data_IF_921685317746
#
_entry.id   IF_921685317746
#
_cell.length_a   1.000
_cell.length_b   1.000
_cell.length_c   1.000
_cell.angle_alpha   90.00
_cell.angle_beta   90.00
_cell.angle_gamma   90.00
#
_symmetry.space_group_name_H-M   'P 1'
#
loop_
_entity.id
_entity.type
_entity.pdbx_description
1 polymer ?
#
# COMPACT_ATOMS: atom_id res chain seq x y z
N UNK A 1 -29.10 -24.07 6.14
CA UNK A 1 -28.68 -22.56 5.68
C UNK A 1 -28.95 -21.66 7.08
N UNK A 2 -27.61 -21.11 7.36
CA UNK A 2 -27.48 -21.01 8.58
C UNK A 2 -27.47 -19.00 8.16
N UNK A 3 -27.98 -18.28 8.33
CA UNK A 3 -28.16 -16.82 8.40
C UNK A 3 -27.24 -16.17 9.07
N UNK A 4 -26.18 -15.58 8.06
CA UNK A 4 -24.42 -15.07 8.43
C UNK A 4 -25.11 -13.73 8.32
N UNK A 5 -25.62 -13.27 9.84
CA UNK A 5 -25.95 -11.39 10.11
C UNK A 5 -24.60 -11.24 9.35
N UNK A 6 -24.94 -10.17 8.30
CA UNK A 6 -24.03 -8.65 7.98
C UNK A 6 -24.04 -8.12 9.96
N UNK A 7 -22.83 -7.71 10.35
CA UNK A 7 -22.40 -6.83 11.01
C UNK A 7 -22.58 -5.92 10.28
N UNK A 8 -23.53 -4.77 10.84
CA UNK A 8 -22.80 -3.51 10.58
C UNK A 8 -21.74 -2.95 11.31
N UNK A 9 -20.96 -2.99 10.79
CA UNK A 9 -20.21 -1.64 10.93
C UNK A 9 -19.72 -0.36 11.08
N UNK A 10 -19.94 0.08 12.10
CA UNK A 10 -20.23 1.14 12.60
C UNK A 10 -18.79 2.06 12.40
N UNK A 11 -19.29 2.69 11.65
CA UNK A 11 -17.92 3.79 10.40
C UNK A 11 -17.68 5.26 11.57
N UNK A 12 -16.91 5.75 11.94
CA UNK A 12 -16.28 7.51 12.31
C UNK A 12 -17.03 7.97 11.31
N UNK A 13 -17.45 9.30 11.51
CA UNK A 13 -18.21 10.14 11.02
C UNK A 13 -16.57 10.66 10.62
N UNK A 14 -16.39 11.00 8.85
CA UNK A 14 -15.25 11.55 8.42
C UNK A 14 -15.62 13.05 8.38
N UNK A 15 -14.95 13.91 9.51
CA UNK A 15 -14.86 15.43 8.63
C UNK A 15 -15.07 15.97 7.49
N UNK A 16 -15.54 16.83 6.93
CA UNK A 16 -15.92 17.43 5.70
C UNK A 16 -14.86 18.04 4.93
N UNK A 17 -14.48 17.75 3.85
CA UNK A 17 -13.15 18.32 3.17
C UNK A 17 -14.27 19.04 2.08
N UNK A 18 -13.70 20.40 2.18
CA UNK A 18 -14.45 21.43 1.18
C UNK A 18 -13.31 21.54 0.06
N UNK A 19 -13.63 20.91 -1.15
CA UNK A 19 -13.12 21.29 -2.58
C UNK A 19 -13.73 22.43 -2.90
N UNK A 20 -12.82 23.74 -3.77
CA UNK A 20 -13.88 24.22 -4.69
C UNK A 20 -13.83 24.46 -6.03
N UNK A 21 -14.80 23.75 -6.71
CA UNK A 21 -15.03 23.00 -8.12
C UNK A 21 -14.71 23.93 -8.90
N UNK A 22 -14.08 24.04 -9.98
CA UNK A 22 -13.47 23.96 -11.33
C UNK A 22 -14.46 23.97 -11.82
N UNK A 23 -15.15 24.89 -12.56
CA UNK A 23 -15.61 25.04 -13.33
C UNK A 23 -15.61 24.94 -14.85
N UNK A 24 -15.79 23.34 -15.08
CA UNK A 24 -15.55 22.26 -16.53
C UNK A 24 -17.09 22.27 -16.98
N UNK A 25 -17.61 22.48 -18.55
CA UNK A 25 -18.81 22.84 -19.46
C UNK A 25 -19.31 21.14 -19.34
N UNK A 26 -20.41 20.89 -19.98
CA UNK A 26 -20.87 20.02 -20.44
C UNK A 26 -20.51 18.08 -19.52
N UNK A 27 -20.83 17.72 -18.69
CA UNK A 27 -20.45 16.87 -17.49
C UNK A 27 -20.77 15.26 -18.57
N UNK A 28 -19.54 14.98 -19.44
CA UNK A 28 -19.77 13.64 -19.85
C UNK A 28 -20.14 12.86 -18.28
N UNK A 29 -21.53 12.08 -18.97
CA UNK A 29 -22.03 10.53 -17.94
C UNK A 29 -21.67 9.44 -17.57
N UNK A 30 -21.23 9.11 -16.21
CA UNK A 30 -20.72 7.92 -16.26
C UNK A 30 -21.61 6.76 -15.91
N UNK A 31 -21.33 5.50 -15.88
CA UNK A 31 -22.50 4.55 -15.10
C UNK A 31 -21.58 3.62 -13.98
N UNK A 32 -22.60 4.37 -12.93
CA UNK A 32 -21.82 3.22 -11.44
C UNK A 32 -23.19 2.22 -11.63
N UNK A 33 -22.88 0.66 -11.69
CA UNK A 33 -23.48 -0.39 -10.63
C UNK A 33 -23.91 -0.53 -9.34
N UNK A 34 -24.97 -0.21 -9.04
CA UNK A 34 -25.50 0.44 -7.59
C UNK A 34 -26.44 -1.24 -7.15
N UNK A 35 -26.27 -1.96 -6.46
CA UNK A 35 -27.52 -2.91 -6.10
C UNK A 35 -28.38 -2.74 -5.03
N UNK A 36 -29.57 -2.76 -5.33
CA UNK A 36 -30.62 -2.52 -4.96
C UNK A 36 -30.77 -3.52 -3.88
N UNK A 37 -30.67 -4.59 -4.31
CA UNK A 37 -31.23 -5.95 -3.50
C UNK A 37 -29.63 -6.48 -2.76
N UNK A 38 -29.65 -7.61 -1.98
CA UNK A 38 -28.38 -8.34 -1.19
C UNK A 38 -27.91 -9.28 -2.51
N UNK A 39 -29.19 -9.74 -2.81
CA UNK A 39 -28.94 -10.75 -4.30
C UNK A 39 -28.25 -9.95 -5.37
N UNK A 40 -28.68 -9.34 -5.61
CA UNK A 40 -27.48 -8.70 -6.79
C UNK A 40 -26.50 -8.10 -6.73
N UNK A 41 -26.14 -7.60 -5.51
CA UNK A 41 -24.81 -7.02 -5.12
C UNK A 41 -23.66 -8.00 -5.60
N UNK A 42 -23.87 -9.17 -5.61
CA UNK A 42 -22.18 -10.20 -5.90
C UNK A 42 -22.44 -9.91 -7.63
N UNK A 43 -23.89 -10.22 -7.84
CA UNK A 43 -23.46 -9.78 -9.49
C UNK A 43 -23.21 -8.90 -10.28
N UNK A 44 -23.78 -7.77 -9.74
CA UNK A 44 -23.18 -6.61 -10.30
C UNK A 44 -21.84 -6.25 -9.90
N UNK A 45 -21.33 -6.53 -8.55
CA UNK A 45 -19.69 -6.59 -8.24
C UNK A 45 -18.96 -6.99 -9.20
N UNK A 46 -19.54 -8.82 -9.68
CA UNK A 46 -18.63 -9.38 -11.02
C UNK A 46 -18.99 -8.29 -12.48
N UNK A 47 -20.09 -8.01 -12.20
CA UNK A 47 -20.30 -7.21 -13.68
C UNK A 47 -19.40 -5.68 -14.00
N UNK A 48 -19.27 -5.60 -12.68
CA UNK A 48 -18.35 -4.03 -12.76
C UNK A 48 -16.91 -4.49 -13.15
N UNK A 49 -16.50 -5.73 -12.23
CA UNK A 49 -15.12 -6.01 -12.53
C UNK A 49 -14.91 -6.54 -13.79
N UNK A 50 -16.20 -7.24 -14.44
CA UNK A 50 -16.04 -7.57 -15.97
C UNK A 50 -15.81 -6.19 -17.18
N UNK A 51 -16.26 -5.38 -16.40
CA UNK A 51 -16.89 -4.10 -17.62
C UNK A 51 -15.33 -3.07 -17.41
N UNK A 52 -14.66 -2.79 -16.05
CA UNK A 52 -13.23 -1.85 -16.08
C UNK A 52 -12.69 -3.04 -17.53
N UNK A 53 -12.50 -4.26 -17.71
CA UNK A 53 -12.01 -4.47 -18.42
C UNK A 53 -12.15 -4.36 -20.15
N UNK A 54 -13.43 -4.14 -20.53
CA UNK A 54 -14.07 -3.71 -21.67
C UNK A 54 -14.26 -1.89 -22.17
N UNK A 55 -14.36 -1.23 -21.17
CA UNK A 55 -14.25 0.23 -21.25
C UNK A 55 -12.52 0.86 -21.68
N UNK A 56 -11.77 -0.11 -22.30
CA UNK A 56 -10.76 0.06 -23.00
C UNK A 56 -10.42 1.24 -22.86
N UNK A 57 -11.45 2.36 -23.82
CA UNK A 57 -11.02 3.49 -23.98
C UNK A 57 -11.39 4.54 -23.13
N UNK A 58 -12.35 4.62 -22.19
CA UNK A 58 -12.82 4.93 -21.25
C UNK A 58 -12.24 5.02 -20.33
N UNK A 59 -11.29 5.69 -20.08
CA UNK A 59 -10.27 5.15 -18.21
C UNK A 59 -10.88 5.99 -17.46
N UNK A 60 -12.39 7.06 -17.59
CA UNK A 60 -12.83 7.45 -16.14
C UNK A 60 -13.74 6.41 -15.78
N UNK A 61 -14.64 5.97 -16.74
CA UNK A 61 -15.42 4.55 -16.97
C UNK A 61 -15.36 3.68 -15.98
N UNK A 62 -13.78 3.05 -16.25
CA UNK A 62 -12.66 2.10 -15.48
C UNK A 62 -13.17 2.43 -13.84
N UNK A 63 -12.66 3.64 -13.41
CA UNK A 63 -12.71 4.16 -12.43
C UNK A 63 -14.55 4.12 -11.48
N UNK A 64 -15.17 4.70 -12.53
CA UNK A 64 -16.54 4.23 -12.31
C UNK A 64 -17.11 2.90 -11.94
N UNK A 65 -16.70 2.08 -12.73
CA UNK A 65 -17.13 0.66 -12.23
C UNK A 65 -15.81 -0.78 -10.96
N UNK A 66 -15.20 0.54 -11.49
CA UNK A 66 -13.73 0.41 -10.15
C UNK A 66 -14.69 0.43 -8.62
N UNK A 67 -15.27 1.91 -8.73
CA UNK A 67 -15.98 2.22 -7.32
C UNK A 67 -17.62 1.58 -7.44
N UNK A 68 -17.72 1.01 -8.15
CA UNK A 68 -19.12 0.02 -8.18
C UNK A 68 -18.64 -1.41 -7.38
N UNK A 69 -17.34 -1.73 -7.79
CA UNK A 69 -16.41 -2.95 -7.09
C UNK A 69 -16.93 -2.44 -5.51
N UNK A 70 -16.10 -1.69 -5.18
CA UNK A 70 -15.57 -1.21 -3.61
C UNK A 70 -17.30 -1.04 -2.53
N UNK A 71 -18.49 -0.06 -3.64
CA UNK A 71 -19.53 0.28 -3.30
C UNK A 71 -20.33 -1.25 -3.19
N UNK A 72 -20.27 -2.04 -3.88
CA UNK A 72 -20.99 -3.10 -4.24
C UNK A 72 -20.65 -3.99 -3.25
N UNK A 73 -18.94 -4.35 -2.85
CA UNK A 73 -18.75 -4.73 -1.16
C UNK A 73 -19.41 -3.76 0.00
N UNK A 74 -18.98 -2.85 0.18
CA UNK A 74 -19.13 -1.63 1.00
C UNK A 74 -20.12 -0.68 0.59
N UNK A 75 -21.39 -0.26 0.85
CA UNK A 75 -22.27 0.43 0.45
C UNK A 75 -22.01 2.15 0.89
N UNK A 76 -21.21 1.73 2.05
CA UNK A 76 -20.78 3.00 2.63
C UNK A 76 -19.73 4.11 1.75
N UNK A 77 -18.63 3.24 0.68
CA UNK A 77 -18.34 4.11 -0.03
C UNK A 77 -18.93 4.56 -1.14
N UNK A 78 -20.13 4.18 -1.38
CA UNK A 78 -20.86 5.09 -2.91
C UNK A 78 -20.80 6.66 -2.49
N UNK A 79 -21.76 6.94 -1.53
CA UNK A 79 -21.82 8.81 -1.19
C UNK A 79 -20.19 9.22 -1.60
N UNK A 80 -19.31 8.25 -1.41
CA UNK A 80 -17.91 8.94 -1.48
C UNK A 80 -17.19 8.75 -2.61
N UNK A 81 -17.10 8.10 -3.55
CA UNK A 81 -17.13 7.35 -4.86
C UNK A 81 -17.74 8.68 -5.92
N UNK A 82 -19.40 8.44 -5.28
CA UNK A 82 -20.33 9.25 -6.17
C UNK A 82 -19.54 11.05 -6.53
N UNK A 83 -19.57 11.81 -5.10
CA UNK A 83 -18.53 12.85 -4.78
C UNK A 83 -17.37 13.27 -5.27
N UNK A 84 -16.49 12.12 -5.39
CA UNK A 84 -15.41 12.09 -6.51
C UNK A 84 -15.41 12.39 -7.87
N UNK A 85 -16.47 11.34 -8.60
CA UNK A 85 -16.79 11.61 -9.80
C UNK A 85 -17.32 12.92 -9.88
N UNK A 86 -18.11 13.12 -9.20
CA UNK A 86 -18.67 14.66 -9.43
C UNK A 86 -17.38 15.66 -9.51
N UNK A 87 -16.90 16.04 -8.01
CA UNK A 87 -15.29 16.60 -8.27
C UNK A 87 -14.36 16.29 -9.78
N UNK A 88 -14.42 16.03 -9.86
CA UNK A 88 -14.09 14.92 -11.31
C UNK A 88 -14.55 15.76 -12.74
N UNK A 89 -15.44 16.32 -12.00
CA UNK A 89 -16.63 17.04 -13.43
C UNK A 89 -17.48 16.21 -14.07
N UNK A 90 -17.75 15.08 -13.59
CA UNK A 90 -18.97 13.76 -14.35
C UNK A 90 -19.95 13.72 -13.05
N UNK A 91 -21.01 13.49 -14.07
CA UNK A 91 -22.35 13.25 -13.56
C UNK A 91 -22.57 11.65 -13.52
N UNK A 92 -23.05 10.93 -12.68
CA UNK A 92 -23.31 9.60 -12.24
C UNK A 92 -24.82 9.05 -12.39
N UNK A 93 -24.80 8.47 -13.47
CA UNK A 93 -26.48 7.34 -13.58
C UNK A 93 -25.80 6.14 -13.01
N UNK A 94 -26.94 5.87 -11.85
CA UNK A 94 -26.77 5.33 -11.01
C UNK A 94 -27.63 3.67 -12.41
N UNK A 95 -26.72 2.00 -12.18
CA UNK A 95 -27.61 1.13 -13.14
C UNK A 95 -28.14 0.17 -12.09
N UNK A 96 -28.82 -0.34 -12.27
CA UNK A 96 -29.43 -1.09 -11.29
C UNK A 96 -29.55 -2.37 -11.98
N UNK A 97 -30.19 -3.63 -11.00
CA UNK A 97 -30.15 -5.27 -11.79
C UNK A 97 -31.46 -5.05 -12.91
N UNK A 98 -32.27 -3.85 -12.65
CA UNK A 98 -33.19 -3.84 -13.43
C UNK A 98 -32.85 -2.98 -14.65
N UNK A 99 -32.18 -1.67 -14.54
CA UNK A 99 -31.99 -1.26 -15.58
C UNK A 99 -30.53 -1.48 -16.28
N UNK A 100 -30.00 -2.19 -16.13
CA UNK A 100 -28.78 -2.85 -16.46
C UNK A 100 -29.23 -2.89 -17.94
N UNK A 101 -29.98 -3.68 -18.84
CA UNK A 101 -30.16 -4.37 -20.12
C UNK A 101 -30.45 -2.83 -20.98
N UNK A 102 -31.28 -1.82 -20.65
CA UNK A 102 -31.55 -0.47 -20.94
C UNK A 102 -29.94 0.17 -21.13
N UNK A 103 -29.10 0.29 -20.31
CA UNK A 103 -28.03 1.09 -20.94
C UNK A 103 -26.66 -0.20 -21.11
N UNK A 104 -27.44 -0.91 -21.87
CA UNK A 104 -26.56 -2.07 -23.07
C UNK A 104 -25.44 -3.02 -22.03
N UNK A 105 -25.61 -3.37 -20.46
CA UNK A 105 -24.82 -3.44 -19.60
C UNK A 105 -25.34 -5.47 -19.63
N UNK A 106 -24.43 -6.49 -19.80
CA UNK A 106 -24.94 -7.84 -19.71
C UNK A 106 -24.38 -7.93 -18.91
N UNK A 107 -25.58 -8.52 -17.55
CA UNK A 107 -25.28 -8.76 -16.56
C UNK A 107 -24.54 -10.29 -16.25
N UNK A 108 -23.45 -10.56 -15.30
CA UNK A 108 -22.66 -11.56 -15.72
C UNK A 108 -23.53 -12.26 -14.56
N UNK A 109 -23.10 -13.77 -14.93
CA UNK A 109 -23.62 -14.74 -13.51
C UNK A 109 -23.32 -14.84 -11.82
N UNK A 110 -24.30 -14.69 -11.10
CA UNK A 110 -23.88 -14.81 -9.41
C UNK A 110 -22.99 -15.34 -9.39
N UNK A 111 -21.89 -15.20 -8.26
CA UNK A 111 -20.84 -15.67 -7.29
C UNK A 111 -21.40 -15.84 -5.96
N UNK A 112 -20.58 -16.41 -5.77
CA UNK A 112 -20.46 -16.45 -4.36
C UNK A 112 -19.53 -15.36 -3.61
N UNK A 113 -19.90 -15.53 -1.91
CA UNK A 113 -19.39 -14.13 -1.13
C UNK A 113 -17.72 -14.97 -1.30
N UNK A 114 -17.48 -15.87 -0.79
CA UNK A 114 -15.75 -16.32 -1.38
C UNK A 114 -15.14 -15.72 -2.25
N UNK A 115 -16.08 -15.77 -3.49
CA UNK A 115 -15.28 -15.42 -4.79
C UNK A 115 -15.41 -13.48 -4.67
N UNK A 116 -16.44 -13.06 -4.33
CA UNK A 116 -16.26 -11.42 -4.39
C UNK A 116 -15.20 -10.97 -3.36
N UNK A 117 -14.88 -11.60 -2.43
CA UNK A 117 -13.93 -11.15 -1.45
C UNK A 117 -12.48 -11.37 -1.79
N UNK A 118 -12.37 -12.66 -3.24
CA UNK A 118 -11.32 -12.25 -3.80
C UNK A 118 -11.05 -11.31 -4.89
N UNK A 119 -12.01 -11.13 -5.68
CA UNK A 119 -12.52 -9.97 -6.31
C UNK A 119 -11.94 -8.60 -5.53
N UNK A 120 -12.70 -8.19 -4.91
CA UNK A 120 -12.74 -7.59 -3.66
C UNK A 120 -11.11 -7.02 -3.26
N UNK A 121 -10.11 -7.79 -2.69
CA UNK A 121 -8.80 -8.18 -2.43
C UNK A 121 -7.95 -7.58 -3.57
N UNK A 122 -8.64 -8.37 -4.92
CA UNK A 122 -7.46 -7.52 -5.88
C UNK A 122 -7.63 -6.17 -6.19
N UNK A 123 -8.81 -5.89 -6.36
CA UNK A 123 -9.22 -4.31 -6.55
C UNK A 123 -8.28 -3.57 -5.37
N UNK A 124 -8.59 -4.16 -4.21
CA UNK A 124 -7.95 -2.88 -3.06
C UNK A 124 -6.44 -2.68 -3.45
N UNK A 125 -5.53 -4.08 -3.54
CA UNK A 125 -4.41 -4.16 -3.54
C UNK A 125 -3.79 -3.43 -5.01
N UNK A 126 -4.74 -2.92 -6.06
CA UNK A 126 -4.59 -2.52 -7.11
C UNK A 126 -4.40 -1.06 -6.65
N UNK A 127 -5.04 -0.01 -5.80
CA UNK A 127 -5.28 0.91 -5.39
C UNK A 127 -3.81 1.59 -4.85
N UNK A 128 -3.44 0.79 -4.13
CA UNK A 128 -2.03 0.70 -3.20
C UNK A 128 -1.09 0.57 -3.34
N UNK A 129 -0.95 -0.51 -4.40
CA UNK A 129 0.70 -0.86 -5.06
C UNK A 129 0.47 -0.85 -6.14
N UNK A 130 2.47 -0.35 -6.58
CA UNK A 130 2.43 0.41 -7.84
C UNK A 130 2.25 -0.73 -8.56
N UNK A 131 1.89 -0.46 -10.17
CA UNK A 131 1.91 -1.40 -10.96
C UNK A 131 2.99 -1.02 -12.22
N UNK A 132 3.79 -1.93 -12.90
CA UNK A 132 4.77 -1.97 -13.22
C UNK A 132 4.40 -3.08 -14.13
N UNK A 133 4.82 -2.77 -15.91
CA UNK A 133 4.45 -3.84 -16.68
C UNK A 133 4.82 -5.38 -16.71
N UNK A 134 6.64 -5.21 -16.35
CA UNK A 134 7.47 -6.12 -15.98
C UNK A 134 7.01 -6.98 -15.12
N UNK A 135 6.53 -6.55 -13.79
CA UNK A 135 6.42 -7.65 -12.33
C UNK A 135 5.00 -7.54 -12.06
N UNK A 136 3.92 -6.53 -12.64
CA UNK A 136 2.66 -6.91 -12.46
C UNK A 136 2.04 -8.17 -12.57
N UNK A 137 2.21 -9.12 -13.70
CA UNK A 137 1.81 -10.60 -13.77
C UNK A 137 2.25 -11.43 -12.68
N UNK A 138 3.56 -11.35 -12.51
CA UNK A 138 4.24 -12.33 -11.15
C UNK A 138 3.68 -11.49 -9.81
N UNK A 139 3.75 -10.28 -9.32
CA UNK A 139 2.91 -9.85 -7.75
C UNK A 139 1.39 -9.99 -8.00
N UNK A 140 0.58 -9.90 -8.55
CA UNK A 140 -0.74 -10.65 -9.18
C UNK A 140 -0.54 -11.92 -8.49
N UNK A 141 -0.23 -12.39 -9.43
CA UNK A 141 -0.30 -14.09 -9.39
C UNK A 141 0.21 -14.29 -8.31
N UNK A 142 0.94 -13.78 -6.86
CA UNK A 142 0.90 -14.32 -5.59
C UNK A 142 0.59 -13.72 -5.05
N UNK A 143 -0.27 -12.04 -5.38
CA UNK A 143 -1.01 -11.91 -4.50
C UNK A 143 -2.19 -12.81 -4.56
N UNK A 144 -2.57 -12.80 -6.01
CA UNK A 144 -4.36 -13.34 -5.93
C UNK A 144 -4.10 -14.61 -4.88
N UNK A 145 -3.26 -15.87 -5.50
CA UNK A 145 -3.16 -16.67 -5.10
C UNK A 145 -3.43 -16.96 -3.60
N UNK A 146 -2.92 -15.71 -2.80
CA UNK A 146 -2.81 -15.53 -1.48
C UNK A 146 -3.83 -15.05 -0.80
N UNK A 147 -5.09 -14.05 -1.59
CA UNK A 147 -6.11 -13.79 -1.59
C UNK A 147 -7.37 -14.60 -1.62
N UNK A 148 -7.08 -15.33 -2.70
CA UNK A 148 -8.02 -16.87 -3.11
C UNK A 148 -7.94 -17.82 -1.82
N UNK A 149 -6.43 -17.69 -1.25
CA UNK A 149 -6.50 -18.73 -0.25
C UNK A 149 -7.28 -18.37 1.55
N UNK A 150 -7.13 -16.95 1.27
CA UNK A 150 -7.82 -16.50 2.83
C UNK A 150 -9.09 -16.26 2.79
N UNK A 151 -9.76 -16.03 1.32
CA UNK A 151 -11.31 -16.04 1.05
C UNK A 151 -11.85 -17.80 0.89
N UNK A 152 -11.20 -18.35 1.04
CA UNK A 152 -11.23 -19.92 0.93
C UNK A 152 -12.19 -20.19 -0.63
N UNK A 153 -11.72 -19.57 -1.34
CA UNK A 153 -12.15 -19.89 -2.82
C UNK A 153 -10.95 -21.11 -3.33
N UNK A 154 -11.52 -22.06 -3.92
CA UNK A 154 -10.83 -23.11 -4.65
C UNK A 154 -10.26 -22.59 -6.05
N UNK A 155 -11.77 -22.53 -6.75
CA UNK A 155 -11.64 -22.64 -8.56
C UNK A 155 -11.22 -21.71 -8.84
N UNK A 156 -11.17 -20.98 -9.87
CA UNK A 156 -10.75 -20.26 -11.21
C UNK A 156 -11.86 -18.95 -11.02
N UNK A 157 -11.20 -17.49 -10.54
CA UNK A 157 -12.43 -16.11 -10.39
C UNK A 157 -12.46 -16.19 -11.56
N UNK A 158 -11.88 -16.09 -13.11
CA UNK A 158 -12.25 -16.73 -13.96
C UNK A 158 -11.82 -18.08 -15.13
N UNK A 159 -13.30 -18.26 -15.16
CA UNK A 159 -13.96 -19.46 -15.74
C UNK A 159 -12.67 -19.71 -17.39
N UNK A 160 -11.55 -20.09 -17.35
CA UNK A 160 -11.13 -20.80 -18.62
C UNK A 160 -10.06 -19.04 -18.56
N UNK A 161 -10.06 -17.83 -17.88
CA UNK A 161 -9.32 -17.10 -17.43
C UNK A 161 -8.14 -16.67 -16.92
N UNK A 162 -8.49 -17.81 -15.82
CA UNK A 162 -7.56 -18.38 -14.36
C UNK A 162 -7.79 -16.90 -13.59
N UNK A 163 -7.01 -16.67 -12.38
CA UNK A 163 -7.05 -15.77 -10.96
C UNK A 163 -7.22 -14.55 -11.39
N UNK A 164 -6.67 -13.56 -12.19
CA UNK A 164 -6.44 -11.95 -12.27
C UNK A 164 -7.59 -11.62 -13.06
N UNK A 165 -8.36 -10.53 -12.44
CA UNK A 165 -9.39 -10.11 -13.21
C UNK A 165 -9.11 -9.40 -13.85
N UNK A 166 -7.95 -8.31 -13.47
CA UNK A 166 -7.96 -7.29 -14.51
C UNK A 166 -6.25 -7.10 -15.28
N UNK A 167 -6.84 -6.58 -16.69
CA UNK A 167 -5.41 -6.65 -17.32
C UNK A 167 -4.33 -5.59 -16.99
N UNK A 168 -3.09 -5.44 -17.26
CA UNK A 168 -1.95 -5.06 -16.87
C UNK A 168 -2.64 -3.29 -17.41
N UNK A 169 -2.86 -3.11 -18.60
CA UNK A 169 -3.53 -1.42 -18.72
C UNK A 169 -4.34 -1.36 -17.53
N UNK A 170 -5.77 -1.62 -17.66
CA UNK A 170 -6.83 -1.75 -16.96
C UNK A 170 -6.45 -1.14 -15.49
N UNK A 171 -5.38 -2.02 -15.18
CA UNK A 171 -5.28 -1.78 -13.74
C UNK A 171 -4.30 -1.03 -13.37
N UNK A 172 -3.38 -0.63 -14.15
CA UNK A 172 -2.49 0.57 -14.04
C UNK A 172 -3.37 1.92 -14.39
N UNK A 173 -4.48 2.36 -14.90
CA UNK A 173 -5.26 3.00 -15.33
C UNK A 173 -6.09 3.06 -13.86
N UNK A 174 -6.61 2.40 -13.60
CA UNK A 174 -7.44 2.18 -12.16
C UNK A 174 -6.14 3.04 -11.25
N UNK A 175 -4.83 2.00 -11.14
CA UNK A 175 -4.05 2.62 -9.98
C UNK A 175 -3.72 4.09 -10.31
N UNK A 176 -3.53 4.96 -11.18
CA UNK A 176 -3.60 6.47 -11.55
C UNK A 176 -4.67 7.12 -11.31
N UNK A 177 -5.87 7.10 -11.83
CA UNK A 177 -6.69 7.70 -11.50
C UNK A 177 -7.91 7.51 -10.20
N UNK A 178 -8.44 6.21 -9.60
CA UNK A 178 -8.56 6.18 -8.47
C UNK A 178 -7.50 5.88 -7.18
N UNK A 179 -6.65 4.89 -7.29
CA UNK A 179 -5.40 5.28 -6.73
C UNK A 179 -4.57 6.60 -5.95
N UNK A 180 -5.23 7.82 -7.07
CA UNK A 180 -5.04 8.92 -6.59
C UNK A 180 -5.44 9.74 -5.67
N UNK A 181 -7.24 8.90 -5.68
CA UNK A 181 -7.92 9.49 -4.83
C UNK A 181 -7.51 9.69 -3.32
N UNK A 182 -7.41 10.76 -2.67
CA UNK A 182 -6.99 10.42 -0.88
C UNK A 182 -7.82 10.09 -0.32
N UNK A 183 -9.21 10.30 -0.58
CA UNK A 183 -10.60 10.45 0.49
C UNK A 183 -10.65 8.71 0.35
N UNK A 184 -10.59 7.98 -1.15
CA UNK A 184 -11.30 6.94 -1.39
C UNK A 184 -10.06 5.69 -0.49
N UNK A 185 -8.90 6.39 -0.68
CA UNK A 185 -7.53 5.60 -0.16
C UNK A 185 -7.85 5.35 1.18
N UNK A 186 -8.17 6.98 1.93
CA UNK A 186 -8.32 6.90 3.50
C UNK A 186 -9.48 5.93 3.60
N UNK A 187 -10.37 6.16 3.55
CA UNK A 187 -12.20 5.74 3.64
C UNK A 187 -12.13 4.03 3.27
N UNK A 188 -10.92 3.52 2.27
CA UNK A 188 -10.90 1.94 1.92
C UNK A 188 -10.09 1.65 2.87
N UNK A 189 -9.04 2.21 3.52
CA UNK A 189 -7.95 1.70 4.50
C UNK A 189 -8.82 1.52 5.76
N UNK A 190 -9.44 2.55 6.16
CA UNK A 190 -10.21 2.59 7.58
C UNK A 190 -11.32 1.04 7.35
N UNK A 191 -11.79 1.35 6.64
CA UNK A 191 -12.63 -0.33 6.68
C UNK A 191 -12.02 -1.06 5.97
N UNK A 192 -10.30 -1.35 5.87
CA UNK A 192 -9.52 -2.93 5.68
C UNK A 192 -9.33 -3.05 7.27
N UNK A 193 -8.88 -1.92 8.14
CA UNK A 193 -8.27 -1.78 9.68
C UNK A 193 -9.82 -2.04 10.39
N UNK A 194 -10.64 -1.45 10.11
CA UNK A 194 -12.20 -2.44 10.92
C UNK A 194 -12.53 -3.74 10.65
N UNK A 195 -12.36 -4.11 9.72
CA UNK A 195 -12.64 -5.50 9.23
C UNK A 195 -11.86 -6.40 9.52
N UNK A 196 -10.20 -6.33 10.00
CA UNK A 196 -9.47 -6.99 9.97
C UNK A 196 -8.93 -8.37 11.14
N UNK A 197 -9.63 -7.50 12.61
CA UNK A 197 -9.21 -8.25 13.33
C UNK A 197 -10.73 -9.04 13.53
N UNK A 198 -10.58 -10.62 13.19
CA UNK A 198 -11.66 -11.80 13.77
C UNK A 198 -11.00 -12.77 13.31
N UNK A 199 -12.62 -13.73 12.88
CA UNK A 199 -12.51 -14.95 12.27
C UNK A 199 -12.79 -15.41 11.06
N UNK A 200 -13.51 -14.66 10.49
CA UNK A 200 -14.34 -14.80 8.89
C UNK A 200 -13.46 -14.56 8.15
N UNK A 201 -13.75 -14.87 6.65
CA UNK A 201 -13.01 -15.09 5.82
C UNK A 201 -13.13 -13.21 5.68
N UNK A 202 -13.87 -12.58 5.43
CA UNK A 202 -13.74 -11.01 5.72
C UNK A 202 -12.41 -10.78 6.13
N UNK A 203 -12.28 -11.02 7.85
CA UNK A 203 -11.53 -10.76 8.66
C UNK A 203 -9.55 -11.13 8.13
N UNK A 204 -10.02 -12.38 7.26
CA UNK A 204 -8.62 -12.92 7.02
C UNK A 204 -8.12 -12.22 5.87
N UNK A 205 -9.09 -11.79 4.52
CA UNK A 205 -8.78 -10.71 3.60
C UNK A 205 -8.26 -9.77 4.20
N UNK A 206 -9.23 -8.81 4.68
CA UNK A 206 -8.83 -7.59 5.32
C UNK A 206 -7.19 -7.58 6.36
N UNK A 207 -7.15 -8.32 6.58
CA UNK A 207 -6.16 -8.68 7.79
C UNK A 207 -4.49 -8.78 6.84
N UNK A 208 -4.87 -9.74 5.60
CA UNK A 208 -3.96 -9.89 4.08
C UNK A 208 -3.50 -8.83 3.68
N UNK A 209 -4.52 -7.86 3.87
CA UNK A 209 -4.46 -6.95 2.37
C UNK A 209 -4.08 -5.84 3.72
N UNK A 210 -4.16 -6.14 4.86
CA UNK A 210 -3.86 -4.29 5.91
C UNK A 210 -2.24 -4.32 5.98
N UNK A 211 -1.55 -6.29 6.26
CA UNK A 211 -0.54 -6.69 6.33
C UNK A 211 0.47 -6.18 4.75
N UNK A 212 -0.48 -6.49 3.58
CA UNK A 212 0.70 -6.31 2.30
C UNK A 212 0.60 -4.73 2.29
N UNK A 213 -0.63 -3.69 2.67
CA UNK A 213 -0.30 -2.23 2.34
C UNK A 213 0.37 -1.70 3.29
N UNK A 214 1.08 -2.31 4.49
CA UNK A 214 1.89 -1.75 5.56
C UNK A 214 2.98 -1.10 4.74
N UNK A 215 3.44 -0.22 4.88
CA UNK A 215 4.58 0.61 4.49
C UNK A 215 4.59 0.64 3.22
N UNK A 216 3.88 0.79 2.14
CA UNK A 216 3.35 1.20 0.89
C UNK A 216 4.26 2.55 0.97
N UNK A 217 4.91 2.66 -0.25
CA UNK A 217 5.32 3.61 -0.36
C UNK A 217 6.66 4.33 0.21
N UNK A 218 7.24 3.53 0.94
CA UNK A 218 7.76 3.93 2.25
C UNK A 218 9.27 2.29 1.86
N UNK A 219 9.16 2.32 1.01
CA UNK A 219 10.49 0.95 0.36
C UNK A 219 11.54 1.48 0.63
N UNK A 220 12.18 2.89 0.24
CA UNK A 220 13.54 2.94 0.85
C UNK A 220 13.75 3.29 1.96
N UNK A 221 12.90 4.02 2.65
CA UNK A 221 12.98 3.67 4.29
C UNK A 221 12.99 2.23 5.23
N UNK A 222 11.71 1.69 3.93
CA UNK A 222 12.00 0.11 4.77
C UNK A 222 13.34 -0.87 4.51
N UNK A 223 14.01 -0.43 3.57
CA UNK A 223 15.28 -0.98 3.43
C UNK A 223 16.50 -0.02 3.96
N UNK A 224 16.49 1.07 4.54
CA UNK A 224 17.72 1.91 4.74
C UNK A 224 17.33 0.86 6.53
N UNK A 225 15.99 1.11 7.23
CA UNK A 225 16.08 0.35 8.47
C UNK A 225 16.60 -1.44 8.61
N UNK A 226 16.04 -2.06 7.39
CA UNK A 226 16.29 -3.65 7.73
C UNK A 226 17.79 -3.34 7.73
N UNK A 227 18.52 -3.14 6.86
CA UNK A 227 19.45 -3.39 6.00
C UNK A 227 20.65 -2.70 6.96
N UNK A 228 20.76 -1.32 7.24
CA UNK A 228 21.33 -0.45 8.09
C UNK A 228 21.25 -0.31 9.49
N UNK A 229 20.31 0.13 10.03
CA UNK A 229 19.23 0.20 11.42
C UNK A 229 19.44 -1.00 12.00
N UNK A 230 18.81 -2.15 11.76
CA UNK A 230 18.11 -3.13 12.71
C UNK A 230 20.38 -3.80 12.92
N UNK A 231 21.04 -3.83 11.51
CA UNK A 231 22.15 -3.97 11.92
C UNK A 231 23.27 -3.10 12.57
N UNK A 232 22.96 -2.04 12.66
CA UNK A 232 24.15 -1.20 13.50
C UNK A 232 25.20 -1.31 12.49
N UNK A 233 24.91 -0.77 11.17
CA UNK A 233 25.94 -0.80 10.25
C UNK A 233 26.67 0.33 10.41
N UNK A 234 28.29 0.37 10.69
CA UNK A 234 29.23 1.68 10.51
C UNK A 234 28.41 2.83 9.82
N UNK A 235 28.23 2.35 8.63
CA UNK A 235 27.68 3.50 7.50
C UNK A 235 26.82 4.68 8.14
N UNK A 236 26.01 4.50 9.16
CA UNK A 236 25.40 5.51 9.99
C UNK A 236 26.10 6.07 10.82
N UNK A 237 27.32 5.82 10.76
CA UNK A 237 28.48 6.89 11.49
C UNK A 237 29.42 7.40 10.81
N UNK A 238 29.25 7.14 9.63
CA UNK A 238 29.96 8.23 8.26
C UNK A 238 29.52 9.46 7.91
N UNK A 239 30.76 10.17 8.64
CA UNK A 239 30.60 11.81 8.51
C UNK A 239 29.63 11.97 6.92
N UNK A 240 30.32 11.52 5.89
CA UNK A 240 30.10 11.99 4.63
C UNK A 240 28.47 11.89 4.24
N UNK A 241 27.48 10.70 5.01
CA UNK A 241 26.21 10.89 4.78
C UNK A 241 24.95 11.24 6.26
N UNK A 242 26.23 12.27 7.14
CA UNK A 242 25.56 12.53 8.40
C UNK A 242 24.13 13.35 8.48
N UNK A 243 23.80 14.05 6.89
CA UNK A 243 22.83 14.85 6.90
C UNK A 243 21.52 14.29 6.25
N UNK A 244 22.19 12.52 5.56
CA UNK A 244 21.05 11.63 5.36
C UNK A 244 20.69 11.12 6.67
N UNK A 245 21.68 10.82 7.56
CA UNK A 245 20.99 10.07 8.83
C UNK A 245 20.32 11.11 9.67
N UNK A 246 20.65 12.38 9.65
CA UNK A 246 20.05 13.03 10.11
C UNK A 246 18.51 13.46 9.58
N UNK A 247 18.21 13.79 8.25
CA UNK A 247 16.86 13.59 7.66
C UNK A 247 15.96 12.34 8.36
N UNK A 248 17.11 11.05 7.78
CA UNK A 248 15.96 9.49 8.10
C UNK A 248 15.75 9.59 9.98
N UNK A 249 16.31 10.34 10.50
CA UNK A 249 15.61 10.52 12.10
C UNK A 249 14.79 11.19 11.69
N UNK A 250 14.80 12.59 11.29
CA UNK A 250 13.26 13.36 11.12
C UNK A 250 12.38 13.13 10.48
N UNK A 251 12.22 11.77 9.72
CA UNK A 251 11.52 10.99 8.88
C UNK A 251 10.52 10.25 9.60
N UNK A 252 11.43 9.71 10.56
CA UNK A 252 11.08 8.11 11.32
C UNK A 252 10.04 9.18 12.57
N UNK A 253 11.08 9.97 12.89
CA UNK A 253 10.30 10.54 14.37
C UNK A 253 8.72 10.92 13.99
N UNK A 254 8.62 12.21 12.99
CA UNK A 254 7.31 11.95 12.26
C UNK A 254 6.31 11.08 11.82
N UNK A 255 6.95 10.00 11.36
CA UNK A 255 6.03 8.35 11.25
C UNK A 255 5.63 8.10 12.58
N UNK A 256 6.68 8.12 13.29
CA UNK A 256 6.36 7.16 14.88
C UNK A 256 5.26 7.84 15.41
N UNK A 257 5.20 9.33 15.54
CA UNK A 257 4.31 10.01 16.32
C UNK A 257 3.12 9.77 15.83
N UNK A 258 2.73 9.48 14.64
CA UNK A 258 1.28 8.85 14.29
C UNK A 258 0.81 7.87 14.94
N UNK A 259 -0.44 7.74 14.94
CA UNK A 259 -0.93 6.36 14.81
C UNK A 259 -1.17 5.56 14.74
N UNK A 260 -0.96 5.49 13.10
CA UNK A 260 -0.45 3.98 12.41
C UNK A 260 0.35 4.71 11.28
N UNK A 261 1.69 4.19 12.13
CA UNK A 261 2.85 4.44 11.58
C UNK A 261 3.17 4.13 9.66
N UNK A 262 2.77 3.00 10.00
CA UNK A 262 3.12 1.82 8.78
C UNK A 262 1.88 2.40 7.89
N UNK A 263 1.11 3.24 7.84
CA UNK A 263 0.20 3.77 7.07
C UNK A 263 -0.04 5.12 6.33
N UNK A 264 1.66 5.99 7.44
CA UNK A 264 1.33 7.18 6.89
C UNK A 264 1.87 7.83 5.62
N UNK A 265 2.18 7.16 4.69
CA UNK A 265 2.58 7.92 3.49
C UNK A 265 0.09 7.83 2.74
N UNK A 266 -0.37 6.88 3.49
CA UNK A 266 -1.51 6.99 2.72
C UNK A 266 -2.72 7.98 3.21
N UNK A 267 -2.48 7.54 4.59
CA UNK A 267 -3.21 8.61 5.53
C UNK A 267 -2.78 10.07 5.75
N UNK A 268 -1.79 10.50 5.81
CA UNK A 268 -0.77 11.63 6.31
C UNK A 268 -0.38 12.06 4.72
N UNK A 269 -0.72 12.35 3.75
CA UNK A 269 0.00 12.27 2.21
C UNK A 269 0.80 13.61 1.94
N UNK A 270 -0.21 14.84 2.50
CA UNK A 270 0.29 16.57 2.96
C UNK A 270 1.40 16.36 3.50
N UNK A 271 1.71 15.45 4.92
CA UNK A 271 2.67 15.17 5.23
C UNK A 271 3.70 14.75 5.09
N UNK A 272 3.09 13.99 4.49
CA UNK A 272 4.07 12.61 3.70
C UNK A 272 4.87 13.44 2.46
N UNK A 273 3.91 13.88 1.65
CA UNK A 273 5.00 14.49 0.34
C UNK A 273 6.02 15.42 1.07
N UNK A 274 5.86 16.57 1.87
CA UNK A 274 6.60 16.93 2.90
C UNK A 274 7.75 16.39 3.63
N UNK A 275 7.69 15.14 4.24
CA UNK A 275 8.78 14.01 4.71
C UNK A 275 9.45 13.34 3.86
N UNK A 276 9.10 13.46 2.27
CA UNK A 276 9.25 13.07 1.37
C UNK A 276 10.60 13.68 0.57
N UNK A 277 10.08 14.85 0.78
CA UNK A 277 10.75 16.10 -0.07
C UNK A 277 11.91 16.54 1.00
N UNK A 278 11.42 17.09 2.09
CA UNK A 278 12.74 17.36 3.53
C UNK A 278 13.83 16.34 4.06
N UNK A 279 12.82 15.53 3.96
CA UNK A 279 14.02 13.92 4.38
C UNK A 279 14.69 12.89 3.22
N UNK A 280 15.47 13.55 2.68
CA UNK A 280 16.17 13.08 1.42
C UNK A 280 17.20 12.03 1.91
N UNK A 281 17.00 10.75 2.03
CA UNK A 281 18.41 9.67 2.31
C UNK A 281 18.85 9.01 0.98
N UNK A 282 19.08 9.50 -0.26
CA UNK A 282 19.37 8.71 -1.37
C UNK A 282 20.70 7.61 -1.19
N UNK A 283 21.57 8.31 -0.98
CA UNK A 283 22.89 7.47 -0.79
C UNK A 283 22.78 6.26 -0.06
N UNK A 284 21.86 6.31 1.65
CA UNK A 284 21.42 5.61 3.05
C UNK A 284 20.60 4.65 1.51
N UNK A 285 19.39 5.13 1.28
CA UNK A 285 18.68 4.14 0.72
C UNK A 285 19.30 3.12 -0.71
N UNK A 286 20.21 4.03 -1.37
CA UNK A 286 20.80 2.95 -2.66
C UNK A 286 21.74 1.92 -2.06
N UNK A 287 22.77 2.39 -1.03
CA UNK A 287 23.59 0.90 -0.09
C UNK A 287 22.56 -0.03 0.22
N UNK A 288 21.48 0.28 0.96
CA UNK A 288 21.06 -0.07 1.85
C UNK A 288 19.87 -1.51 0.50
N UNK A 289 19.16 -0.37 -0.75
CA UNK A 289 19.34 -1.59 -2.12
C UNK A 289 19.92 -2.40 -2.59
N UNK A 290 20.94 -2.20 -2.89
CA UNK A 290 22.24 -2.53 -3.23
C UNK A 290 22.68 -4.28 -2.42
N UNK A 291 22.56 -3.88 -1.03
CA UNK A 291 23.21 -4.76 -0.26
C UNK A 291 22.00 -6.02 0.09
N UNK A 292 20.91 -5.38 0.20
CA UNK A 292 20.00 -6.57 -0.34
C UNK A 292 19.36 -7.08 -1.77
N UNK A 293 19.91 -6.70 -2.56
CA UNK A 293 19.68 -7.37 -4.02
C UNK A 293 20.89 -8.10 -4.19
N UNK A 294 21.89 -8.63 -3.41
CA UNK A 294 22.98 -9.20 -3.53
C UNK A 294 22.92 -10.41 -2.35
N UNK A 295 21.98 -10.28 -0.95
CA UNK A 295 21.43 -10.83 -0.50
C UNK A 295 20.75 -12.05 -0.85
N UNK A 296 20.10 -11.30 -1.55
CA UNK A 296 18.23 -12.35 -2.09
C UNK A 296 18.40 -13.12 -3.69
N UNK A 297 20.22 -12.71 -4.17
CA UNK A 297 20.58 -13.71 -5.41
C UNK A 297 19.47 -12.77 -6.72
N UNK A 298 18.84 -11.77 -6.51
CA UNK A 298 17.61 -11.34 -7.42
C UNK A 298 18.04 -10.06 -7.81
N UNK A 299 17.61 -9.98 -9.45
CA UNK A 299 17.54 -8.69 -9.93
C UNK A 299 17.11 -7.66 -9.42
N UNK A 300 16.95 -6.78 -8.63
CA UNK A 300 16.80 -5.56 -7.67
C UNK A 300 15.52 -4.96 -8.59
N UNK A 301 14.37 -5.77 -7.83
CA UNK A 301 12.43 -4.60 -8.29
C UNK A 301 12.82 -3.29 -7.92
N UNK A 302 13.87 -2.66 -7.21
CA UNK A 302 13.97 -1.26 -7.39
C UNK A 302 14.47 -0.58 -8.97
N UNK A 303 14.02 0.37 -9.69
CA UNK A 303 14.27 0.48 -10.75
C UNK A 303 16.02 1.46 -10.43
N UNK A 304 16.92 1.06 -11.05
CA UNK A 304 18.51 1.75 -11.15
C UNK A 304 18.41 2.64 -10.83
N UNK A 305 18.73 3.61 -9.27
CA UNK A 305 18.76 5.15 -9.40
C UNK A 305 19.95 5.59 -10.41
N UNK A 306 19.68 6.73 -10.78
CA UNK A 306 20.62 7.74 -11.07
C UNK A 306 21.77 7.60 -10.39
N UNK A 307 21.99 7.32 -9.37
CA UNK A 307 22.86 7.38 -7.85
C UNK A 307 23.59 5.91 -8.20
N UNK A 308 23.20 5.23 -9.27
CA UNK A 308 23.69 3.58 -9.33
C UNK A 308 25.36 3.68 -9.44
N UNK A 309 25.81 5.09 -10.17
CA UNK A 309 27.53 5.31 -10.17
C UNK A 309 27.68 5.99 -9.34
N UNK A 310 27.31 5.97 -7.95
CA UNK A 310 28.04 7.10 -6.95
C UNK A 310 29.16 6.37 -6.48
N UNK A 311 30.45 6.67 -6.40
CA UNK A 311 31.85 6.00 -6.09
C UNK A 311 31.65 6.19 -4.87
N UNK A 312 31.21 7.19 -3.69
CA UNK A 312 30.66 6.95 -2.07
C UNK A 312 29.38 5.93 -2.03
N UNK A 313 28.61 5.14 -2.86
CA UNK A 313 27.68 4.06 -2.48
C UNK A 313 28.85 3.13 -2.17
N UNK A 314 29.62 2.68 -3.48
CA UNK A 314 30.51 1.59 -3.24
C UNK A 314 31.33 0.95 -2.46
N UNK A 315 32.08 2.82 -2.05
CA UNK A 315 32.57 2.34 -0.66
C UNK A 315 31.90 2.17 1.02
N UNK A 316 30.45 3.05 1.17
CA UNK A 316 29.98 2.68 2.24
C UNK A 316 29.14 1.51 2.30
N UNK A 317 29.05 0.72 1.03
CA UNK A 317 28.75 -0.92 0.74
C UNK A 317 29.86 -1.82 1.13
N UNK A 318 30.77 -1.77 0.73
CA UNK A 318 32.15 -2.23 1.27
C UNK A 318 32.47 -2.00 2.50
N UNK A 319 32.03 -0.89 3.17
CA UNK A 319 32.21 -0.90 4.55
C UNK A 319 31.19 -1.55 5.52
N UNK A 320 29.85 -1.50 4.84
CA UNK A 320 29.07 -2.84 5.44
C UNK A 320 29.36 -3.91 5.25
N UNK A 321 29.82 -4.03 4.43
CA UNK A 321 30.08 -5.46 3.94
C UNK A 321 31.02 -6.32 4.81
N UNK A 322 31.47 -5.29 4.87
CA UNK A 322 33.10 -5.69 6.11
C UNK A 322 32.78 -6.18 7.75
N UNK A 323 31.40 -5.40 7.77
CA UNK A 323 31.36 -5.04 8.91
C UNK A 323 30.35 -6.56 9.43
N UNK A 324 29.60 -6.98 8.41
CA UNK A 324 28.36 -7.82 8.46
C UNK A 324 29.50 -9.05 8.04
N UNK A 325 30.28 -9.50 7.71
CA UNK A 325 31.42 -10.64 7.12
C UNK A 325 31.77 -10.86 8.93
N UNK A 326 32.42 -9.90 9.63
CA UNK A 326 32.42 -10.04 10.97
C UNK A 326 31.81 -10.43 11.69
N UNK A 327 30.75 -9.91 11.87
CA UNK A 327 29.40 -9.93 12.71
C UNK A 327 28.95 -11.41 12.66
N UNK A 328 29.25 -12.55 10.81
CA UNK A 328 28.24 -13.61 10.83
C UNK A 328 29.52 -14.44 11.09
N UNK A 329 30.81 -14.02 10.94
CA UNK A 329 32.03 -14.97 10.83
C UNK A 329 32.76 -15.40 12.32
N UNK A 330 32.61 -14.45 13.55
CA UNK A 330 32.44 -14.79 15.03
C UNK A 330 31.31 -14.80 15.72
N UNK A 331 31.66 -16.02 16.84
CA UNK A 331 30.81 -16.32 17.90
C UNK A 331 31.07 -14.77 18.71
N UNK A 332 29.64 -14.50 18.61
CA UNK A 332 29.69 -12.81 19.40
C UNK A 332 30.20 -12.88 20.21
N UNK A 333 31.14 -11.75 20.55
CA UNK A 333 31.85 -11.07 21.68
C UNK A 333 31.11 -10.61 22.66
N UNK A 334 30.73 -11.03 23.81
CA UNK A 334 29.91 -10.53 24.65
C UNK A 334 29.95 -9.19 24.89
N UNK A 335 30.99 -8.20 24.06
CA UNK A 335 31.18 -6.62 24.39
C UNK A 335 30.02 -5.81 23.87
N UNK A 336 29.57 -6.15 22.53
CA UNK A 336 28.41 -5.42 22.37
C UNK A 336 27.32 -5.26 22.89
N UNK A 337 27.46 -5.99 24.60
CA UNK A 337 25.88 -5.25 25.25
C UNK A 337 25.95 -4.10 25.84
N UNK A 338 27.65 -3.52 25.02
CA UNK A 338 27.75 -2.26 26.85
C UNK A 338 28.16 -0.85 25.85
N UNK A 339 27.64 -0.75 24.51
CA UNK A 339 27.46 0.32 24.35
C UNK A 339 26.68 1.57 24.22
N UNK A 340 26.47 1.49 25.67
CA UNK A 340 25.69 2.71 26.32
C UNK A 340 26.76 3.57 26.79
N UNK A 341 27.81 3.33 26.70
CA UNK A 341 29.03 4.63 26.96
C UNK A 341 29.51 4.82 25.47
N UNK A 342 29.37 5.66 25.03
CA UNK A 342 29.75 6.58 24.06
C UNK A 342 30.85 7.87 24.89
N UNK A 343 32.14 7.48 24.65
CA UNK A 343 33.17 8.71 25.07
C UNK A 343 32.91 10.05 24.44
N UNK A 344 32.15 10.98 25.01
CA UNK A 344 31.89 12.33 24.12
C UNK A 344 33.57 13.18 24.30
N UNK A 345 34.07 12.59 23.91
CA UNK A 345 35.57 14.02 22.87
C UNK A 345 34.85 13.77 21.53
N UNK A 346 33.94 14.15 21.41
CA UNK A 346 33.32 14.05 19.70
C UNK A 346 33.19 15.83 19.54
N UNK A 347 33.17 16.64 18.69
CA UNK A 347 32.80 18.40 18.97
C UNK A 347 31.78 18.64 18.26
N UNK A 348 30.94 17.67 17.61
CA UNK A 348 29.51 18.34 17.88
C UNK A 348 28.73 17.39 18.39
N UNK A 349 28.05 17.98 19.59
CA UNK A 349 26.90 17.58 20.77
C UNK A 349 25.69 16.85 20.22
N UNK A 350 25.40 17.81 18.99
CA UNK A 350 24.10 17.24 18.14
C UNK A 350 24.09 16.16 17.53
N UNK A 351 25.51 15.94 16.73
CA UNK A 351 25.95 14.48 15.66
C UNK A 351 26.27 13.25 17.20
N UNK A 352 26.43 13.75 18.30
CA UNK A 352 26.25 12.27 19.16
C UNK A 352 25.01 12.02 20.02
N UNK A 353 24.07 13.17 20.15
CA UNK A 353 22.26 13.26 20.36
C UNK A 353 21.94 12.32 19.39
N UNK A 354 22.03 13.01 18.12
CA UNK A 354 21.21 11.93 16.82
C UNK A 354 21.84 10.67 16.79
N UNK A 355 23.14 9.97 16.62
CA UNK A 355 23.12 8.66 17.02
C UNK A 355 22.52 7.92 18.06
N UNK A 356 22.31 8.62 19.39
CA UNK A 356 21.75 7.92 20.17
C UNK A 356 20.61 7.86 20.22
N UNK A 357 19.60 9.32 19.65
CA UNK A 357 18.25 9.30 19.22
C UNK A 357 18.24 8.34 18.16
N UNK A 358 18.42 8.46 17.19
CA UNK A 358 18.49 7.32 16.21
C UNK A 358 18.51 5.76 16.77
N UNK A 359 18.97 5.16 17.78
CA UNK A 359 19.77 4.27 18.25
C UNK A 359 18.24 4.27 19.31
N UNK A 360 17.48 4.85 20.08
CA UNK A 360 16.33 4.78 20.62
C UNK A 360 15.29 4.65 19.99
N UNK A 361 14.92 5.69 18.64
CA UNK A 361 14.15 5.34 17.93
C UNK A 361 14.01 4.01 16.90
N UNK A 362 15.64 3.48 16.72
CA UNK A 362 15.36 2.28 16.36
C UNK A 362 14.56 0.76 17.10
N UNK A 363 14.96 0.87 18.07
CA UNK A 363 14.72 0.25 19.22
C UNK A 363 13.21 -0.07 19.67
N UNK A 364 12.44 1.55 19.40
CA UNK A 364 11.36 1.51 19.77
C UNK A 364 10.57 1.43 18.56
N UNK A 365 11.20 1.26 17.22
CA UNK A 365 10.74 0.66 16.11
C UNK A 365 10.72 -0.61 15.75
N UNK A 366 11.76 -1.24 15.96
CA UNK A 366 11.39 -2.93 16.32
C UNK A 366 10.63 -3.37 16.82
N UNK A 367 10.11 -2.52 17.93
CA UNK A 367 9.46 -3.03 19.15
C UNK A 367 7.76 -3.06 18.50
N UNK A 368 8.04 -2.02 17.53
CA UNK A 368 6.37 -1.35 16.97
C UNK A 368 6.40 -2.57 15.89
N UNK A 369 7.25 -2.98 15.14
CA UNK A 369 7.19 -3.89 14.00
C UNK A 369 7.30 -5.37 15.00
N UNK A 370 7.87 -5.88 15.29
CA UNK A 370 7.83 -6.83 16.40
C UNK A 370 6.32 -6.99 16.70
N UNK A 371 5.60 -5.91 17.96
CA UNK A 371 4.65 -6.14 18.27
C UNK A 371 3.70 -5.81 17.61
N UNK A 372 3.19 -6.57 16.38
CA UNK A 372 1.88 -6.85 15.97
C UNK A 372 1.29 -7.69 16.39
N UNK A 373 -0.14 -7.22 16.98
CA UNK A 373 -0.88 -8.37 17.81
C UNK A 373 -1.23 -9.49 16.55
N UNK A 374 -0.97 -10.96 17.22
CA UNK A 374 -1.52 -11.63 16.12
C UNK A 374 -2.83 -12.30 16.43
#
# INVERSE_FOLDING_TARGET
MTDVGAAQAQVPSIPGFSYAPTQFGTHDELIMLVPRTPEARFRLLKTSAVECNKATDNHEQNAAFCHSVFSGMFPELLPLAKQELRDWGYSVKEVTEDTAAENLITLQSRIDYFTSLAIFGQFALIIYKDIDDQTYPRFMQSWVAAIKNKAGVVRDLVPGGGDIFLSTSTAKTIRIIVGSSRPIRIALLKIILANRDGQSQLNRVCNYLAETISWSEMGPLMSVFASLCMTRSPVLSDSRVWLEVFNLHQAYKRITEKEYPQYYFIMYRNEALSTRYRCTFVTLAEVARRYKSEQNGTVSQFAPSANSRNPLVNELLSVHRAYMTRVHGDDMPREIRNLTTFDIDEPDAEQARARLMVARCFRKMGENITRQPV
#
